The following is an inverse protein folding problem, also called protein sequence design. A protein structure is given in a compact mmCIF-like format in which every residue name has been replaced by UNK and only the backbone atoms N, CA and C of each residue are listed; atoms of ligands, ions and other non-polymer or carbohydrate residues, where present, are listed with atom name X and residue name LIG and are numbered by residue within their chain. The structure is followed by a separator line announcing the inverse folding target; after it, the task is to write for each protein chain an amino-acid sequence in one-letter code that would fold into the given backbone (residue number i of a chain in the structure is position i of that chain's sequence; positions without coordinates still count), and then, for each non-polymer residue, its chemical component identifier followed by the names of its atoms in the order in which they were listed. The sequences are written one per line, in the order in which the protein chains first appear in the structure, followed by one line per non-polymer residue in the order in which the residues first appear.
data_IF_809935818774
#
_entry.id   IF_809935818774
#
_cell.length_a   1.000
_cell.length_b   1.000
_cell.length_c   1.000
_cell.angle_alpha   90.00
_cell.angle_beta   90.00
_cell.angle_gamma   90.00
#
_symmetry.space_group_name_H-M   'P 1'
#
loop_
_entity.id
_entity.type
_entity.pdbx_description
1 polymer ?
#
# COMPACT_ATOMS: atom_id res chain seq x y z
N UNK A 1 -16.24 -15.55 -13.04
CA UNK A 1 -14.53 -15.52 -12.08
C UNK A 1 -13.51 -16.69 -12.83
N UNK A 2 -12.40 -15.83 -13.49
CA UNK A 2 -11.79 -16.30 -14.40
C UNK A 2 -10.61 -16.89 -13.60
N UNK A 3 -10.64 -18.26 -12.60
CA UNK A 3 -9.60 -19.22 -11.56
C UNK A 3 -8.74 -18.99 -12.69
N UNK A 4 -6.90 -18.68 -12.20
CA UNK A 4 -6.19 -19.06 -12.60
C UNK A 4 -5.15 -18.22 -13.14
N UNK A 5 -4.98 -16.49 -12.93
CA UNK A 5 -4.02 -16.03 -13.30
C UNK A 5 -3.12 -16.38 -12.10
N UNK A 6 -1.65 -16.28 -12.49
CA UNK A 6 -0.86 -17.46 -11.67
C UNK A 6 -0.34 -16.41 -10.26
N UNK A 7 -0.38 -17.73 -8.91
CA UNK A 7 -0.51 -17.26 -7.91
C UNK A 7 0.70 -16.57 -7.53
N UNK A 8 1.83 -16.45 -8.56
CA UNK A 8 2.77 -15.40 -8.16
C UNK A 8 2.66 -14.24 -8.84
N UNK A 9 2.26 -14.29 -9.83
CA UNK A 9 1.94 -13.02 -10.73
C UNK A 9 1.59 -11.91 -9.89
N UNK A 10 0.43 -12.36 -8.88
CA UNK A 10 -0.70 -11.33 -8.56
C UNK A 10 0.05 -10.65 -6.96
N UNK A 11 1.27 -11.29 -6.31
CA UNK A 11 1.88 -11.25 -5.25
C UNK A 11 2.82 -10.08 -5.80
N UNK A 12 3.65 -10.27 -7.05
CA UNK A 12 4.51 -9.44 -7.30
C UNK A 12 3.53 -7.88 -7.55
N UNK A 13 2.89 -7.51 -8.57
CA UNK A 13 2.13 -6.35 -8.27
C UNK A 13 1.58 -5.90 -6.82
N UNK A 14 1.06 -6.90 -6.17
CA UNK A 14 0.66 -6.00 -4.59
C UNK A 14 2.71 -5.71 -4.09
N UNK A 15 3.53 -6.63 -3.94
CA UNK A 15 4.72 -5.87 -3.71
C UNK A 15 5.63 -4.88 -4.33
N UNK A 16 5.04 -4.56 -5.84
CA UNK A 16 5.55 -3.48 -6.56
C UNK A 16 4.55 -2.44 -6.46
N UNK A 17 3.57 -2.65 -5.76
CA UNK A 17 2.74 -1.56 -5.51
C UNK A 17 3.04 -0.55 -4.13
N UNK A 18 3.36 -1.58 -3.19
CA UNK A 18 3.84 -1.16 -1.83
C UNK A 18 5.18 -0.77 -2.11
N UNK A 19 6.50 -1.29 -2.57
CA UNK A 19 7.83 -0.46 -3.17
C UNK A 19 7.74 1.06 -3.81
N UNK A 20 6.48 0.83 -4.76
CA UNK A 20 6.31 1.99 -5.83
C UNK A 20 6.05 3.04 -4.09
N UNK A 21 4.93 2.88 -3.90
CA UNK A 21 4.54 3.44 -2.51
C UNK A 21 5.53 4.40 -2.00
N UNK A 22 6.23 3.77 -0.84
CA UNK A 22 7.14 3.25 -0.21
C UNK A 22 8.34 4.78 -0.93
N UNK A 23 8.68 4.22 -2.18
CA UNK A 23 9.74 4.24 -3.21
C UNK A 23 9.62 6.24 -3.32
N UNK A 24 8.47 6.30 -3.67
CA UNK A 24 7.87 7.55 -3.68
C UNK A 24 7.92 8.49 -2.56
N UNK A 25 7.35 8.00 -1.15
CA UNK A 25 7.53 9.04 -0.08
C UNK A 25 9.25 8.99 -0.06
N UNK A 26 10.06 7.97 0.36
CA UNK A 26 11.54 8.17 0.32
C UNK A 26 12.40 9.27 -0.66
N UNK A 27 12.05 9.10 -1.90
CA UNK A 27 12.54 10.60 -3.06
C UNK A 27 12.04 11.56 -2.40
N UNK A 28 10.66 11.56 -2.72
CA UNK A 28 10.24 13.38 -2.05
C UNK A 28 10.77 13.92 -1.15
N UNK A 29 11.20 12.79 0.18
CA UNK A 29 11.49 13.26 1.62
C UNK A 29 13.19 13.67 1.18
N UNK A 30 13.87 12.80 0.80
CA UNK A 30 15.07 12.94 0.29
C UNK A 30 15.71 14.24 -0.19
N UNK A 31 14.71 14.47 -1.78
CA UNK A 31 14.75 15.36 -2.66
C UNK A 31 14.24 16.84 -1.90
N UNK A 32 13.61 16.92 -0.97
CA UNK A 32 12.78 18.00 0.11
C UNK A 32 14.16 18.24 0.42
N UNK A 33 15.54 17.61 0.98
CA UNK A 33 16.36 17.85 1.65
C UNK A 33 18.12 18.05 0.61
N UNK A 34 17.54 17.23 0.13
CA UNK A 34 19.26 17.60 -0.64
C UNK A 34 19.08 18.31 -2.12
N UNK A 35 18.20 18.92 -2.23
CA UNK A 35 17.22 20.02 -3.38
C UNK A 35 16.52 19.11 -4.63
N UNK A 36 15.73 19.57 -5.34
CA UNK A 36 15.01 19.14 -6.27
C UNK A 36 16.22 19.33 -7.73
N UNK A 37 16.29 18.19 -8.10
CA UNK A 37 16.90 17.82 -9.14
C UNK A 37 15.65 17.74 -10.61
N UNK A 38 16.32 17.49 -11.64
CA UNK A 38 15.63 16.82 -13.21
C UNK A 38 15.70 15.93 -12.78
N UNK A 39 16.54 14.92 -12.94
CA UNK A 39 16.82 13.44 -12.03
C UNK A 39 15.45 12.98 -11.10
N UNK A 40 15.63 13.47 -10.19
CA UNK A 40 14.31 13.28 -9.26
C UNK A 40 13.22 13.34 -9.24
N UNK A 41 12.61 14.58 -10.20
CA UNK A 41 11.49 14.55 -10.54
C UNK A 41 11.10 13.74 -11.71
N UNK A 42 11.97 13.42 -12.54
CA UNK A 42 12.16 12.07 -13.36
C UNK A 42 11.52 11.18 -12.83
N UNK A 43 12.20 10.09 -11.89
CA UNK A 43 12.49 9.45 -11.09
C UNK A 43 11.13 9.27 -10.23
N UNK A 44 11.11 10.20 -9.59
CA UNK A 44 8.97 10.84 -9.01
C UNK A 44 7.97 9.79 -9.65
N UNK A 45 7.94 10.78 -11.06
CA UNK A 45 6.80 10.63 -12.16
C UNK A 45 7.29 8.99 -12.95
N UNK A 46 8.05 8.35 -12.43
CA UNK A 46 8.30 6.83 -13.11
C UNK A 46 7.83 6.47 -11.75
N UNK A 47 7.81 6.45 -10.16
CA UNK A 47 7.19 5.79 -9.57
C UNK A 47 6.26 6.08 -9.23
N UNK A 48 5.31 7.27 -9.78
CA UNK A 48 3.91 7.12 -9.78
C UNK A 48 3.32 6.24 -11.03
N UNK A 49 4.03 6.45 -11.90
CA UNK A 49 3.74 5.89 -13.14
C UNK A 49 3.92 4.47 -12.99
N UNK A 50 4.56 3.90 -12.14
CA UNK A 50 4.60 2.24 -11.61
C UNK A 50 3.34 2.07 -10.25
N UNK A 51 3.09 2.97 -9.72
CA UNK A 51 2.09 2.69 -8.70
C UNK A 51 1.07 2.30 -9.12
N UNK A 52 0.35 3.40 -9.91
CA UNK A 52 -0.64 3.34 -10.74
C UNK A 52 -1.22 2.15 -11.42
N UNK A 53 0.05 1.89 -12.05
CA UNK A 53 0.19 0.63 -13.00
C UNK A 53 -0.51 -0.72 -12.36
N UNK A 54 0.82 -0.70 -11.46
CA UNK A 54 0.93 -2.00 -10.52
C UNK A 54 -0.73 -2.17 -9.56
N UNK A 55 -0.86 -1.31 -9.29
CA UNK A 55 -2.10 -0.65 -8.33
C UNK A 55 -3.32 -1.71 -9.69
N UNK A 56 -3.32 -0.85 -10.31
CA UNK A 56 -4.75 -1.54 -11.31
C UNK A 56 -4.51 -3.03 -11.53
N UNK A 57 -3.21 -3.26 -11.73
CA UNK A 57 -3.11 -4.61 -11.93
C UNK A 57 -3.29 -5.31 -10.75
N UNK A 58 -2.76 -5.18 -9.35
CA UNK A 58 -2.78 -6.40 -8.51
C UNK A 58 -3.85 -5.81 -7.40
N UNK A 59 -4.76 -4.79 -8.02
CA UNK A 59 -5.80 -4.97 -6.94
C UNK A 59 -7.25 -4.42 -7.57
N UNK A 60 -7.24 -3.69 -8.23
CA UNK A 60 -8.45 -3.44 -9.07
C UNK A 60 -9.11 -4.91 -9.98
N UNK A 61 -7.95 -5.20 -10.88
CA UNK A 61 -8.43 -6.50 -11.64
C UNK A 61 -8.42 -7.80 -11.28
N UNK A 62 -7.46 -8.05 -10.14
CA UNK A 62 -7.63 -9.13 -9.21
C UNK A 62 -9.60 -8.87 -8.25
N UNK A 63 -9.81 -7.71 -8.18
CA UNK A 63 -10.98 -7.57 -7.24
C UNK A 63 -10.86 -7.72 -6.03
N UNK A 64 -9.40 -7.58 -5.69
CA UNK A 64 -9.01 -7.13 -4.06
C UNK A 64 -9.64 -5.57 -3.64
N UNK A 65 -9.95 -4.88 -4.43
CA UNK A 65 -10.05 -3.18 -3.95
C UNK A 65 -11.53 -2.83 -3.74
N UNK A 66 -12.12 -3.87 -4.97
CA UNK A 66 -13.86 -4.27 -4.43
C UNK A 66 -13.88 -4.79 -3.19
N UNK A 67 -13.27 -5.87 -2.73
CA UNK A 67 -13.66 -6.38 -1.65
C UNK A 67 -13.64 -5.94 -0.64
N UNK A 68 -12.78 -5.29 -0.58
CA UNK A 68 -11.82 -4.72 0.55
C UNK A 68 -13.29 -3.46 0.78
N UNK A 69 -13.94 -2.48 -0.01
CA UNK A 69 -14.95 -1.63 0.02
C UNK A 69 -16.06 -2.33 -0.43
N UNK A 70 -16.52 -3.38 -0.47
CA UNK A 70 -17.92 -4.19 -0.43
C UNK A 70 -18.38 -3.98 1.23
N UNK A 71 -19.72 -3.70 1.23
CA UNK A 71 -20.51 -3.33 2.46
C UNK A 71 -20.45 -4.36 3.36
N UNK A 72 -20.38 -4.48 4.71
CA UNK A 72 -20.53 -5.36 5.17
C UNK A 72 -21.91 -6.15 5.52
N UNK A 73 -22.91 -6.04 4.84
CA UNK A 73 -24.27 -6.52 4.81
C UNK A 73 -24.49 -7.59 3.50
N UNK A 74 -23.24 -7.27 2.63
CA UNK A 74 -23.38 -8.49 1.53
C UNK A 74 -22.22 -9.60 1.62
N UNK A 75 -21.05 -9.25 2.22
CA UNK A 75 -19.91 -10.37 3.14
C UNK A 75 -21.08 -11.72 3.67
N UNK A 76 -20.75 -12.92 3.19
CA UNK A 76 -20.74 -14.22 3.60
C UNK A 76 -20.30 -14.11 5.41
N UNK A 77 -20.68 -14.79 6.68
CA UNK A 77 -19.81 -14.97 7.44
C UNK A 77 -18.80 -15.58 7.20
N UNK A 78 -17.93 -16.20 6.43
CA UNK A 78 -16.55 -16.42 6.14
C UNK A 78 -16.29 -15.36 5.15
N UNK A 79 -16.48 -14.42 4.91
CA UNK A 79 -15.59 -13.68 4.32
C UNK A 79 -15.55 -12.64 4.94
N UNK A 80 -16.63 -12.33 6.01
CA UNK A 80 -16.81 -10.84 6.97
C UNK A 80 -15.35 -11.63 7.97
N UNK A 81 -15.31 -12.85 8.62
CA UNK A 81 -13.84 -13.42 9.33
C UNK A 81 -12.77 -13.19 8.55
N UNK A 82 -12.76 -13.50 7.00
CA UNK A 82 -11.50 -13.46 6.81
C UNK A 82 -11.03 -11.76 6.50
N UNK A 83 -11.86 -10.43 6.25
CA UNK A 83 -11.73 -9.21 6.22
C UNK A 83 -11.49 -8.85 7.83
N UNK A 84 -12.41 -9.56 8.97
CA UNK A 84 -11.98 -8.62 10.31
C UNK A 84 -10.25 -9.34 10.62
N UNK A 85 -10.28 -10.84 10.34
CA UNK A 85 -8.69 -11.38 10.41
C UNK A 85 -7.37 -9.90 9.75
N UNK A 86 -7.71 -9.92 8.46
CA UNK A 86 -6.81 -9.22 7.98
C UNK A 86 -7.14 -7.85 7.93
N UNK A 87 -8.02 -7.00 8.38
CA UNK A 87 -7.63 -5.77 9.35
C UNK A 87 -6.82 -5.77 10.33
N UNK A 88 -7.28 -7.09 11.26
CA UNK A 88 -6.56 -6.64 12.72
C UNK A 88 -5.18 -6.57 12.68
N UNK A 89 -5.16 -7.48 11.62
CA UNK A 89 -3.52 -7.75 11.51
C UNK A 89 -2.71 -6.75 10.65
N UNK A 90 -3.49 -5.82 9.67
CA UNK A 90 -3.43 -4.68 9.08
C UNK A 90 -3.48 -3.66 10.22
N UNK A 91 -3.85 -3.29 10.80
CA UNK A 91 -3.69 -2.60 11.79
C UNK A 91 -2.20 -2.37 12.77
N UNK A 92 -2.45 -4.03 13.01
CA UNK A 92 -1.39 -3.96 14.23
C UNK A 92 -0.36 -3.47 13.26
N UNK A 93 0.18 -4.13 12.35
CA UNK A 93 1.49 -3.58 11.02
C UNK A 93 1.50 -2.35 10.94
N UNK A 94 0.62 -1.83 10.73
CA UNK A 94 0.54 -0.01 10.49
C UNK A 94 0.98 0.43 11.86
N UNK A 95 0.43 0.66 12.77
CA UNK A 95 0.39 0.99 14.17
C UNK A 95 1.61 0.71 14.86
N UNK A 96 2.38 -0.44 14.26
CA UNK A 96 3.71 -0.39 14.81
C UNK A 96 4.80 0.36 13.72
N UNK A 97 4.34 0.15 12.67
CA UNK A 97 5.42 1.20 11.66
C UNK A 97 5.46 2.32 11.30
N UNK A 98 3.67 3.04 12.19
CA UNK A 98 3.48 4.36 11.94
C UNK A 98 4.37 4.79 13.95
N UNK A 99 3.72 4.25 14.36
CA UNK A 99 5.35 4.60 15.91
C UNK A 99 6.15 4.78 15.30
N UNK A 100 7.23 3.85 14.98
CA UNK A 100 8.40 3.86 14.38
C UNK A 100 8.87 4.98 13.52
N UNK A 101 8.16 5.16 12.77
CA UNK A 101 8.33 6.37 11.86
C UNK A 101 8.06 7.75 12.34
N UNK A 102 7.46 7.85 13.43
CA UNK A 102 6.83 8.99 14.09
C UNK A 102 8.10 9.04 15.20
N UNK A 103 8.55 8.21 15.65
CA UNK A 103 9.62 7.99 16.81
C UNK A 103 11.25 8.61 16.20
N UNK A 104 11.21 7.94 14.63
CA UNK A 104 12.18 8.19 13.96
C UNK A 104 12.51 9.72 13.28
N UNK A 105 11.02 10.43 13.43
CA UNK A 105 10.92 11.39 12.72
C UNK A 105 11.13 12.45 13.89
N UNK A 106 11.18 12.47 15.19
CA UNK A 106 11.26 12.68 16.22
C UNK A 106 12.69 13.10 16.63
N UNK A 107 13.50 11.97 16.61
CA UNK A 107 14.60 11.74 16.73
C UNK A 107 15.29 12.08 16.23
N UNK A 108 14.89 12.71 14.40
CA UNK A 108 15.95 13.67 13.57
C UNK A 108 15.32 14.95 13.43
N UNK A 109 14.40 15.35 14.27
CA UNK A 109 13.62 16.68 14.43
C UNK A 109 13.15 17.43 13.06
N UNK A 110 12.84 16.16 12.11
CA UNK A 110 12.28 16.65 10.91
C UNK A 110 11.05 16.82 10.89
N UNK A 111 10.38 17.40 9.82
CA UNK A 111 8.81 17.48 9.36
C UNK A 111 8.12 16.51 8.46
N UNK A 112 7.39 16.31 9.19
CA UNK A 112 6.40 15.32 8.14
C UNK A 112 5.47 16.18 6.94
N UNK A 113 6.05 15.86 5.62
CA UNK A 113 5.67 16.42 4.51
C UNK A 113 4.20 15.52 4.52
N UNK A 114 3.17 16.48 3.20
CA UNK A 114 2.14 16.07 2.83
C UNK A 114 2.01 14.57 2.07
N UNK A 115 3.35 14.81 1.24
CA UNK A 115 3.26 13.88 0.55
C UNK A 115 3.94 12.49 1.23
N UNK A 116 4.34 12.36 2.40
CA UNK A 116 4.84 10.97 3.54
C UNK A 116 3.00 11.07 4.00
N UNK A 117 2.10 11.86 4.59
CA UNK A 117 1.26 11.81 5.15
C UNK A 117 -0.18 11.19 4.53
N UNK A 118 0.08 11.55 3.45
CA UNK A 118 -1.30 10.77 1.93
C UNK A 118 -0.51 9.30 1.73
N UNK A 119 0.81 9.35 1.67
CA UNK A 119 1.51 7.53 1.64
C UNK A 119 1.05 6.81 2.26
N UNK A 120 1.00 7.72 3.68
CA UNK A 120 0.51 6.40 4.53
C UNK A 120 -0.85 6.05 4.94
N UNK A 121 -2.13 7.18 4.45
CA UNK A 121 -3.18 7.07 4.05
C UNK A 121 -3.41 5.65 3.41
N UNK A 122 -2.75 6.08 1.96
CA UNK A 122 -2.44 4.89 0.70
C UNK A 122 -2.52 3.70 0.95
N UNK A 123 -1.56 3.66 2.13
CA UNK A 123 -0.49 2.49 2.50
C UNK A 123 -1.57 1.10 3.55
N UNK A 124 -2.02 2.41 4.77
CA UNK A 124 -3.59 1.69 5.71
C UNK A 124 -4.56 1.46 4.13
N UNK A 125 -5.16 1.53 3.23
CA UNK A 125 -6.23 1.13 2.78
C UNK A 125 -6.16 0.30 1.78
N UNK A 126 -4.47 0.00 1.32
CA UNK A 126 -4.10 -1.35 0.65
C UNK A 126 -3.65 -2.48 1.54
N UNK A 127 -3.06 -2.06 2.97
CA UNK A 127 -2.79 -3.12 3.60
C UNK A 127 -3.55 -4.36 4.17
N UNK A 128 -4.93 -4.16 4.22
CA UNK A 128 -6.00 -5.16 4.31
C UNK A 128 -5.76 -5.81 3.01
N UNK A 129 -6.10 -5.05 1.91
CA UNK A 129 -6.12 -5.87 0.82
C UNK A 129 -4.88 -6.95 0.14
N UNK A 130 -3.56 -6.22 0.91
CA UNK A 130 -2.66 -6.76 0.48
C UNK A 130 -2.61 -7.93 1.17
N UNK A 131 -3.03 -8.50 2.35
CA UNK A 131 -2.91 -9.40 3.56
C UNK A 131 -3.84 -10.13 2.87
N UNK A 132 -5.38 -10.03 2.39
CA UNK A 132 -6.44 -11.07 1.95
C UNK A 132 -5.58 -11.51 0.85
N UNK A 133 -4.94 -10.85 -0.36
CA UNK A 133 -4.56 -11.30 -1.30
C UNK A 133 -3.32 -12.14 -1.11
N UNK A 134 -2.71 -11.77 -0.07
CA UNK A 134 -1.38 -12.97 0.16
C UNK A 134 -1.79 -14.16 0.71
N UNK A 135 -2.72 -14.06 2.20
CA UNK A 135 -3.52 -14.91 2.70
C UNK A 135 -4.18 -16.38 2.49
N UNK A 136 -4.25 -16.19 0.67
CA UNK A 136 -5.41 -17.18 0.26
C UNK A 136 -6.67 -18.24 0.53
N UNK A 137 -7.68 -17.21 1.22
CA UNK A 137 -8.23 -17.48 2.20
C UNK A 137 -9.93 -17.05 1.02
N UNK A 138 -9.89 -17.36 -0.24
CA UNK A 138 -10.89 -17.44 -0.62
C UNK A 138 -11.10 -18.54 -1.74
#
# INVERSE_FOLDING_TARGET
MNKSTSKTGSRIWIILTLLSLAGLAFIFEYSKTAGWTTAFTLIEIIFIAILLFSFVMGYVRTGLWAFGHRSLKQLDERELMVISHSLRTAYAIFTVLVLSFLLFVALTERSISMVCVVSFIIFAHLLPASIVGWDEVV
#
